data_IF_056729138365
#
_entry.id   IF_056729138365
#
_cell.length_a   1.000
_cell.length_b   1.000
_cell.length_c   1.000
_cell.angle_alpha   90.00
_cell.angle_beta   90.00
_cell.angle_gamma   90.00
#
_symmetry.space_group_name_H-M   'P 1'
#
loop_
_entity.id
_entity.type
_entity.pdbx_description
1 polymer ?
#
# COMPACT_ATOMS: atom_id res chain seq x y z
N UNK A 1 0.97 2.42 27.09
CA UNK A 1 1.34 3.09 28.97
C UNK A 1 2.58 1.81 29.21
N UNK A 2 3.86 2.53 29.84
CA UNK A 2 5.33 1.72 29.73
C UNK A 2 4.93 0.72 31.13
N UNK A 3 4.73 -0.07 31.25
CA UNK A 3 4.72 -1.02 32.33
C UNK A 3 4.82 -2.60 31.52
N UNK A 4 5.24 -3.48 32.63
CA UNK A 4 5.46 -4.75 32.48
C UNK A 4 4.40 -5.51 32.04
N UNK A 5 4.12 -5.98 30.88
CA UNK A 5 2.71 -6.85 30.20
C UNK A 5 2.40 -8.08 31.43
N UNK A 6 1.32 -8.32 30.63
CA UNK A 6 0.36 -9.47 31.89
C UNK A 6 1.57 -10.76 30.99
N UNK A 7 1.75 -11.76 31.91
CA UNK A 7 2.64 -12.88 31.56
C UNK A 7 2.03 -13.92 29.84
N UNK A 8 0.63 -13.20 29.69
CA UNK A 8 -0.01 -13.66 28.48
C UNK A 8 -0.40 -12.52 27.09
N UNK A 9 -0.27 -11.60 27.47
CA UNK A 9 -0.41 -10.80 26.08
C UNK A 9 -0.36 -10.85 24.75
N UNK A 10 0.87 -11.76 24.88
CA UNK A 10 1.39 -12.15 23.49
C UNK A 10 0.47 -13.22 22.90
N UNK A 11 -0.61 -14.24 23.64
CA UNK A 11 -1.41 -15.07 23.50
C UNK A 11 -2.54 -14.98 22.50
N UNK A 12 -3.21 -15.48 22.20
CA UNK A 12 -4.42 -15.76 21.45
C UNK A 12 -5.26 -15.27 23.05
N UNK A 13 -6.48 -14.68 22.47
CA UNK A 13 -7.81 -14.26 23.67
C UNK A 13 -7.29 -13.36 24.54
N UNK A 14 -5.96 -13.18 25.02
CA UNK A 14 -5.52 -11.99 25.48
C UNK A 14 -6.48 -10.51 25.19
N UNK A 15 -6.98 -9.66 26.18
CA UNK A 15 -8.33 -8.76 26.33
C UNK A 15 -7.40 -7.83 25.71
N UNK A 16 -7.62 -6.85 24.80
CA UNK A 16 -7.08 -5.90 24.55
C UNK A 16 -8.02 -4.65 24.13
N UNK A 17 -9.21 -4.36 25.09
CA UNK A 17 -10.37 -3.76 24.89
C UNK A 17 -9.35 -2.27 25.32
N UNK A 18 -8.52 -2.52 26.53
CA UNK A 18 -8.03 -1.20 27.29
C UNK A 18 -6.39 -0.63 25.95
N UNK A 19 -6.02 -1.58 24.94
CA UNK A 19 -5.38 -0.72 24.17
C UNK A 19 -5.92 -0.35 23.03
N UNK A 20 -4.92 1.13 22.69
CA UNK A 20 -5.11 1.99 21.30
C UNK A 20 -5.27 0.80 20.20
N UNK A 21 -5.36 1.63 19.06
CA UNK A 21 -5.55 0.93 17.39
C UNK A 21 -4.57 2.22 16.47
N UNK A 22 -3.67 1.12 15.44
CA UNK A 22 -2.74 1.71 14.83
C UNK A 22 -3.01 1.14 12.97
N UNK A 23 -1.93 1.99 12.18
CA UNK A 23 -1.43 1.11 11.33
C UNK A 23 0.16 1.33 11.25
N UNK A 24 0.94 -0.48 10.84
CA UNK A 24 2.27 -0.17 10.52
C UNK A 24 2.76 0.67 9.60
N UNK A 25 4.11 0.60 9.34
CA UNK A 25 4.86 0.83 10.61
C UNK A 25 4.14 2.14 11.87
N UNK A 26 4.60 1.22 12.67
CA UNK A 26 4.54 2.40 14.16
C UNK A 26 5.74 3.12 15.14
N UNK A 27 5.96 4.35 15.01
CA UNK A 27 7.32 4.50 15.39
C UNK A 27 6.63 5.94 16.40
N UNK A 28 7.85 6.31 17.05
CA UNK A 28 8.20 8.21 17.55
C UNK A 28 9.66 8.68 16.86
N UNK A 29 9.68 9.58 16.75
CA UNK A 29 10.72 10.46 16.28
C UNK A 29 11.00 10.47 14.71
N UNK A 30 12.55 10.41 14.30
CA UNK A 30 12.55 11.11 12.93
C UNK A 30 13.78 10.10 12.32
N UNK A 31 13.48 8.72 12.38
CA UNK A 31 13.84 7.54 11.60
C UNK A 31 14.19 7.87 10.10
N UNK A 32 15.41 8.25 9.58
CA UNK A 32 15.87 8.71 8.55
C UNK A 32 15.04 7.67 7.75
N UNK A 33 14.00 7.78 6.93
CA UNK A 33 13.59 7.34 4.96
C UNK A 33 12.39 6.32 5.97
N UNK A 34 12.08 6.41 6.97
CA UNK A 34 10.48 5.41 7.69
C UNK A 34 9.57 6.62 8.13
N UNK A 35 8.28 6.44 7.22
CA UNK A 35 7.04 6.81 7.27
C UNK A 35 5.91 6.56 8.33
N UNK A 36 5.99 6.98 9.63
CA UNK A 36 5.33 6.38 10.73
C UNK A 36 3.51 6.14 10.23
N UNK A 37 2.88 5.42 9.62
CA UNK A 37 1.41 4.98 9.56
C UNK A 37 1.03 5.21 11.24
N UNK A 38 1.60 4.80 11.94
CA UNK A 38 0.98 5.27 13.58
C UNK A 38 1.95 5.95 14.08
N UNK A 39 1.66 7.36 14.96
CA UNK A 39 2.79 8.02 15.37
C UNK A 39 2.36 7.46 17.59
N UNK A 40 3.67 7.04 17.91
CA UNK A 40 3.69 6.10 19.23
C UNK A 40 3.93 7.45 20.06
N UNK A 41 3.69 7.44 21.17
CA UNK A 41 3.97 8.68 22.34
C UNK A 41 5.95 8.58 22.21
N UNK A 42 6.33 9.89 22.56
CA UNK A 42 7.74 9.40 22.97
C UNK A 42 8.27 9.31 24.46
N UNK A 43 8.64 8.26 24.46
CA UNK A 43 9.64 7.55 25.60
C UNK A 43 11.11 8.03 26.15
N UNK A 44 11.74 8.78 25.37
CA UNK A 44 13.18 8.78 25.39
C UNK A 44 13.83 9.05 26.45
N UNK A 45 12.96 10.02 26.90
CA UNK A 45 13.33 10.70 28.47
C UNK A 45 13.43 9.42 29.71
N UNK A 46 12.45 8.71 29.67
CA UNK A 46 12.53 7.45 30.82
C UNK A 46 12.95 6.71 30.18
N UNK A 47 12.67 5.86 28.85
CA UNK A 47 13.43 4.51 28.82
C UNK A 47 11.68 3.41 28.58
N UNK A 48 11.64 2.88 28.10
CA UNK A 48 10.38 1.60 28.31
C UNK A 48 10.07 1.02 27.26
N UNK A 49 9.10 -0.58 27.29
CA UNK A 49 8.65 -0.82 26.04
C UNK A 49 7.56 -0.30 25.25
N UNK A 50 7.50 -0.90 24.03
CA UNK A 50 6.34 -0.88 23.38
C UNK A 50 5.60 -2.04 23.15
N UNK A 51 4.05 -2.27 22.94
CA UNK A 51 3.72 -3.73 22.98
C UNK A 51 2.90 -3.63 21.69
N UNK A 52 3.14 -4.67 20.38
CA UNK A 52 2.14 -4.12 19.71
C UNK A 52 1.91 -5.89 19.63
N UNK A 53 0.29 -5.93 18.99
CA UNK A 53 -0.16 -6.88 19.05
C UNK A 53 -1.11 -6.66 17.31
N UNK A 54 -0.81 -7.68 16.54
CA UNK A 54 -1.24 -8.45 15.30
C UNK A 54 -2.13 -9.68 15.47
N UNK A 55 -3.38 -9.60 15.39
CA UNK A 55 -4.03 -10.85 15.01
C UNK A 55 -4.51 -10.71 13.45
N UNK A 56 -4.04 -12.17 13.03
CA UNK A 56 -4.47 -12.73 11.82
C UNK A 56 -5.14 -13.64 11.77
N UNK A 57 -5.62 -14.47 10.54
CA UNK A 57 -6.54 -16.02 10.65
C UNK A 57 -6.45 -16.77 9.78
N UNK A 58 -6.31 -17.76 10.04
CA UNK A 58 -5.82 -19.18 8.71
C UNK A 58 -7.02 -20.03 8.82
N UNK A 59 -7.06 -20.45 7.98
CA UNK A 59 -7.64 -21.47 7.01
C UNK A 59 -6.91 -23.21 7.80
N UNK A 60 -7.68 -24.09 7.80
CA UNK A 60 -6.80 -25.36 7.64
C UNK A 60 -6.26 -25.68 6.37
N UNK A 61 -6.60 -24.98 5.44
CA UNK A 61 -5.96 -25.35 4.42
C UNK A 61 -4.65 -24.65 4.02
N UNK A 62 -4.52 -23.09 5.07
CA UNK A 62 -3.71 -22.03 5.33
C UNK A 62 -2.86 -22.71 6.23
N UNK A 63 -3.03 -22.92 7.00
CA UNK A 63 -2.24 -23.66 8.56
C UNK A 63 -1.28 -25.05 7.93
N UNK A 64 -2.25 -25.93 7.15
CA UNK A 64 -1.68 -26.92 6.11
C UNK A 64 -0.34 -26.68 5.41
N UNK A 65 -0.23 -25.70 4.64
CA UNK A 65 0.38 -25.03 3.59
C UNK A 65 1.50 -24.41 4.13
N UNK A 66 1.19 -23.66 4.99
CA UNK A 66 2.31 -23.21 5.94
C UNK A 66 3.41 -23.89 6.80
N UNK A 67 2.88 -24.90 7.65
CA UNK A 67 3.34 -26.07 8.21
C UNK A 67 4.23 -27.15 7.14
N UNK A 68 3.88 -26.97 5.80
CA UNK A 68 5.01 -27.91 4.87
C UNK A 68 6.41 -27.68 5.18
N UNK A 69 6.83 -28.47 5.83
CA UNK A 69 8.50 -28.17 5.54
C UNK A 69 9.24 -27.78 4.33
N UNK A 70 8.21 -27.93 3.09
CA UNK A 70 9.00 -27.05 1.95
C UNK A 70 8.49 -25.83 1.87
N UNK A 71 7.40 -25.44 2.34
CA UNK A 71 6.87 -24.19 2.68
C UNK A 71 8.10 -22.74 3.58
N UNK A 72 8.82 -22.38 2.99
CA UNK A 72 9.22 -21.36 3.83
C UNK A 72 8.81 -20.72 4.28
N UNK A 73 8.52 -20.27 5.56
CA UNK A 73 7.87 -19.11 6.17
C UNK A 73 9.25 -18.01 6.70
N UNK A 74 8.83 -17.03 6.22
CA UNK A 74 10.08 -15.56 6.91
C UNK A 74 9.34 -15.06 7.41
N UNK A 75 10.06 -14.35 8.60
CA UNK A 75 9.28 -13.34 9.51
C UNK A 75 10.28 -11.95 9.16
N UNK A 76 10.50 -10.83 8.48
CA UNK A 76 10.62 -9.88 8.26
C UNK A 76 10.56 -8.66 9.74
N UNK A 77 11.77 -8.16 10.57
CA UNK A 77 11.34 -7.63 11.56
C UNK A 77 12.13 -6.15 11.16
N UNK A 78 11.53 -5.02 11.29
CA UNK A 78 12.15 -3.69 10.98
C UNK A 78 12.09 -3.15 13.02
N UNK A 79 13.21 -2.93 13.66
CA UNK A 79 12.97 -2.20 14.74
C UNK A 79 14.27 -1.48 15.12
N UNK A 80 13.77 -0.58 16.03
CA UNK A 80 15.22 0.51 16.14
C UNK A 80 15.73 0.92 17.36
N UNK A 81 15.58 -0.04 18.28
CA UNK A 81 16.36 -0.68 19.40
C UNK A 81 16.75 -2.53 19.47
N UNK A 82 15.92 -2.94 21.26
CA UNK A 82 16.11 -4.34 21.02
C UNK A 82 14.63 -4.61 21.02
N UNK A 83 14.00 -6.14 20.10
CA UNK A 83 12.80 -6.48 19.99
C UNK A 83 12.92 -8.03 20.11
N UNK A 84 11.35 -8.15 20.75
CA UNK A 84 11.67 -9.63 21.00
C UNK A 84 10.09 -10.01 20.49
N UNK A 85 9.46 -10.52 19.17
CA UNK A 85 8.51 -11.29 18.72
C UNK A 85 8.22 -12.66 18.98
N UNK A 86 6.98 -12.35 19.44
CA UNK A 86 6.37 -13.36 19.69
C UNK A 86 4.93 -14.13 18.83
N UNK A 87 4.94 -15.55 18.44
CA UNK A 87 3.64 -15.81 17.86
C UNK A 87 3.10 -16.98 18.41
N UNK A 88 1.58 -16.96 18.93
CA UNK A 88 0.74 -17.12 19.54
C UNK A 88 1.28 -17.68 21.30
N UNK A 89 2.22 -16.36 21.70
CA UNK A 89 2.62 -16.63 22.82
C UNK A 89 4.24 -17.01 23.49
N UNK A 90 4.70 -17.55 22.02
CA UNK A 90 5.58 -18.24 21.83
C UNK A 90 6.80 -17.32 21.19
N UNK A 91 7.99 -17.34 22.02
CA UNK A 91 8.94 -15.96 21.32
C UNK A 91 9.47 -16.52 20.39
N UNK A 92 9.69 -15.78 19.32
CA UNK A 92 10.40 -16.79 17.75
C UNK A 92 11.46 -15.63 17.15
N UNK A 93 11.62 -14.88 18.09
CA UNK A 93 12.76 -13.95 17.93
C UNK A 93 13.00 -13.36 19.15
N UNK A 94 14.63 -12.92 19.41
CA UNK A 94 15.02 -11.78 20.05
C UNK A 94 16.32 -11.45 19.46
N UNK A 95 15.94 -9.91 19.41
CA UNK A 95 17.21 -9.48 19.34
C UNK A 95 17.62 -8.25 20.53
N UNK A 96 18.60 -8.62 21.28
CA UNK A 96 18.91 -8.37 22.73
C UNK A 96 20.32 -7.62 22.48
N UNK A 97 20.61 -6.60 22.65
CA UNK A 97 21.89 -6.09 21.85
C UNK A 97 22.13 -4.45 21.96
N UNK A 98 23.42 -4.40 21.34
CA UNK A 98 23.46 -2.90 21.68
C UNK A 98 22.57 -1.78 20.46
N UNK A 99 21.82 -0.74 20.89
CA UNK A 99 21.36 0.24 20.25
C UNK A 99 21.53 0.46 19.04
N UNK A 100 20.30 0.25 18.00
CA UNK A 100 20.64 0.65 16.51
C UNK A 100 19.62 1.41 15.80
N UNK A 101 19.89 2.34 14.59
CA UNK A 101 18.84 2.74 13.77
C UNK A 101 17.69 2.01 13.13
N UNK A 102 16.46 2.32 13.32
CA UNK A 102 15.39 1.30 12.39
C UNK A 102 15.90 1.26 11.42
N UNK A 103 15.60 0.36 10.13
CA UNK A 103 15.77 0.27 9.18
C UNK A 103 14.88 -1.21 8.49
N UNK A 104 15.02 -0.90 7.28
CA UNK A 104 13.86 -1.51 6.53
C UNK A 104 15.13 -2.70 5.71
N UNK A 105 15.14 -4.21 5.74
CA UNK A 105 14.77 -4.74 6.60
C UNK A 105 15.67 -4.90 8.01
N UNK A 106 15.61 -4.69 8.99
CA UNK A 106 16.91 -4.95 10.00
C UNK A 106 17.18 -6.54 10.41
N UNK A 107 16.41 -7.95 10.33
CA UNK A 107 16.11 -8.58 10.40
C UNK A 107 15.17 -9.51 9.29
N UNK A 108 16.20 -10.55 8.94
CA UNK A 108 14.95 -11.59 8.75
C UNK A 108 15.61 -13.24 9.29
N UNK A 109 14.31 -13.68 9.65
CA UNK A 109 14.33 -14.70 10.54
C UNK A 109 13.44 -16.26 9.75
N UNK A 110 13.72 -17.38 8.97
CA UNK A 110 13.69 -18.18 8.22
C UNK A 110 12.80 -19.27 9.88
N UNK A 111 11.41 -19.25 9.92
CA UNK A 111 10.46 -19.20 10.68
C UNK A 111 10.91 -21.11 10.31
N UNK A 112 11.29 -22.05 10.99
CA UNK A 112 11.63 -23.45 10.77
C UNK A 112 10.51 -24.74 10.96
N UNK A 113 10.29 -25.45 10.66
CA UNK A 113 8.67 -26.55 10.78
C UNK A 113 9.00 -26.58 12.56
N UNK A 114 9.77 -26.38 13.06
CA UNK A 114 9.59 -26.70 14.98
C UNK A 114 9.49 -25.29 15.58
N UNK A 115 9.18 -24.32 14.61
CA UNK A 115 8.89 -23.11 15.39
C UNK A 115 7.22 -22.88 14.19
N UNK A 116 6.89 -23.18 13.04
CA UNK A 116 5.25 -23.37 12.44
C UNK A 116 4.40 -23.65 13.86
N UNK A 117 4.88 -24.62 14.82
CA UNK A 117 3.75 -25.79 14.97
C UNK A 117 3.06 -24.53 16.33
N UNK A 118 3.28 -23.21 16.45
CA UNK A 118 2.89 -22.05 16.98
C UNK A 118 1.77 -22.12 16.64
N UNK A 119 1.21 -22.02 14.98
CA UNK A 119 0.26 -21.62 14.37
C UNK A 119 -1.11 -22.63 14.30
N UNK A 120 -1.71 -22.06 14.53
CA UNK A 120 -3.17 -23.04 14.91
C UNK A 120 -4.39 -22.61 13.40
N UNK A 121 -5.45 -22.96 13.71
CA UNK A 121 -6.72 -22.76 12.67
C UNK A 121 -7.38 -21.60 13.70
N UNK A 122 -7.89 -20.59 13.06
CA UNK A 122 -8.72 -20.06 13.25
C UNK A 122 -7.28 -18.39 13.92
N UNK A 123 -8.00 -17.88 14.82
CA UNK A 123 -7.23 -16.59 15.37
C UNK A 123 -5.44 -16.90 15.57
N UNK A 124 -4.55 -16.29 15.13
CA UNK A 124 -3.24 -16.36 15.38
C UNK A 124 -2.79 -14.84 15.61
N UNK A 125 -1.75 -14.74 16.58
CA UNK A 125 -1.51 -13.58 17.62
C UNK A 125 0.48 -13.72 16.97
N UNK A 126 0.42 -12.25 16.03
CA UNK A 126 2.21 -12.10 16.05
C UNK A 126 2.10 -10.83 17.42
N UNK A 127 3.19 -10.74 17.90
CA UNK A 127 3.13 -9.93 19.23
C UNK A 127 3.91 -9.16 19.16
N UNK A 128 4.42 -7.82 19.55
CA UNK A 128 6.16 -7.63 19.77
C UNK A 128 7.01 -6.66 20.81
N UNK A 129 7.36 -6.55 21.54
CA UNK A 129 8.09 -5.95 22.47
C UNK A 129 8.95 -5.11 21.72
N UNK A 130 9.50 -3.49 21.68
CA UNK A 130 10.36 -3.06 21.45
C UNK A 130 10.26 -2.37 22.69
N UNK A 131 12.01 -2.38 23.07
CA UNK A 131 12.88 -1.60 24.15
C UNK A 131 13.44 -0.70 23.77
N UNK A 132 12.66 0.96 23.82
CA UNK A 132 13.39 2.28 24.00
C UNK A 132 14.33 2.13 24.77
N UNK A 133 15.56 2.46 24.73
CA UNK A 133 16.49 3.10 25.88
C UNK A 133 16.24 4.52 26.17
N UNK A 134 16.51 4.84 27.63
CA UNK A 134 17.10 6.30 27.64
C UNK A 134 17.75 7.09 27.05
N UNK A 135 17.22 8.23 26.65
CA UNK A 135 17.58 8.84 25.71
C UNK A 135 17.75 8.74 24.21
N UNK A 136 17.21 7.81 23.98
CA UNK A 136 16.83 7.35 22.20
C UNK A 136 15.50 7.98 21.76
N UNK A 137 16.12 8.86 20.57
CA UNK A 137 14.77 9.73 20.53
C UNK A 137 14.06 9.03 19.10
N UNK A 138 14.47 7.81 18.81
CA UNK A 138 13.28 7.07 17.83
C UNK A 138 13.35 6.00 18.19
N UNK A 139 12.32 4.96 18.13
CA UNK A 139 11.83 4.21 18.23
C UNK A 139 10.44 3.64 17.21
N UNK A 140 10.79 2.11 17.12
CA UNK A 140 9.50 1.90 15.58
C UNK A 140 9.48 0.77 15.67
N UNK A 141 8.57 0.00 15.04
CA UNK A 141 8.32 -1.58 14.97
C UNK A 141 7.41 -1.54 13.25
N UNK A 142 8.11 -2.41 12.56
CA UNK A 142 6.94 -3.03 11.10
C UNK A 142 7.81 -4.49 11.28
N UNK A 143 6.66 -5.04 10.76
CA UNK A 143 6.78 -6.70 10.46
C UNK A 143 6.33 -7.42 9.25
N UNK A 144 6.69 -7.71 8.74
CA UNK A 144 6.45 -8.70 7.17
C UNK A 144 6.43 -10.20 7.95
N UNK A 145 5.32 -10.93 7.41
CA UNK A 145 5.15 -12.14 7.63
C UNK A 145 4.78 -12.70 6.45
N UNK A 146 6.03 -13.62 5.23
CA UNK A 146 6.21 -13.96 4.02
C UNK A 146 6.60 -15.59 4.01
N UNK A 147 5.71 -15.65 2.85
CA UNK A 147 5.25 -17.00 2.61
C UNK A 147 6.61 -17.05 1.17
N UNK A 148 7.59 -18.28 1.49
CA UNK A 148 8.44 -18.45 0.24
C UNK A 148 8.18 -18.99 -1.33
N UNK A 149 8.80 -17.91 -2.31
CA UNK A 149 7.82 -17.65 -3.69
C UNK A 149 7.39 -18.71 -4.02
N UNK A 150 6.12 -18.91 -4.98
CA UNK A 150 5.76 -20.03 -6.01
C UNK A 150 5.25 -20.37 -5.39
N UNK A 151 4.46 -20.10 -3.92
CA UNK A 151 3.29 -20.85 -3.38
C UNK A 151 1.67 -20.25 -3.74
N UNK A 152 0.64 -21.03 -3.87
CA UNK A 152 -0.45 -20.17 -3.97
C UNK A 152 -1.56 -20.53 -2.95
N UNK A 153 -1.38 -18.83 -2.65
CA UNK A 153 -1.92 -19.23 -1.04
C UNK A 153 -3.80 -19.52 -1.06
N UNK A 154 -4.37 -20.65 -0.26
CA UNK A 154 -5.62 -20.77 -0.61
C UNK A 154 -6.11 -19.37 0.09
N UNK A 155 -7.76 -19.49 -0.85
CA UNK A 155 -8.58 -17.94 0.19
C UNK A 155 -9.19 -18.52 0.47
N UNK A 156 -9.76 -18.01 1.76
CA UNK A 156 -10.60 -18.65 2.83
C UNK A 156 -10.48 -17.20 3.94
N UNK A 157 -11.72 -17.29 4.12
CA UNK A 157 -12.13 -15.84 5.17
C UNK A 157 -12.78 -16.87 6.74
N UNK A 158 -11.83 -16.74 8.04
CA UNK A 158 -12.36 -16.63 9.02
C UNK A 158 -13.27 -15.71 9.67
N UNK A 159 -14.43 -15.53 9.73
CA UNK A 159 -15.25 -15.16 10.55
C UNK A 159 -15.11 -12.99 10.34
N UNK A 160 -16.11 -12.20 9.65
CA UNK A 160 -16.25 -10.94 9.53
C UNK A 160 -15.51 -10.03 10.91
N UNK A 161 -15.59 -10.11 11.95
CA UNK A 161 -15.43 -9.31 12.71
C UNK A 161 -13.76 -9.06 12.97
N UNK A 162 -13.18 -10.16 12.35
CA UNK A 162 -11.54 -9.59 12.12
C UNK A 162 -10.94 -9.47 10.93
N UNK A 163 -10.40 -9.11 10.33
CA UNK A 163 -10.59 -9.04 8.54
C UNK A 163 -8.92 -10.06 8.14
N UNK A 164 -9.06 -10.02 7.22
CA UNK A 164 -7.79 -11.35 6.57
C UNK A 164 -6.57 -10.49 6.92
N UNK A 165 -5.68 -11.39 7.24
CA UNK A 165 -4.47 -10.88 7.23
C UNK A 165 -3.26 -12.27 7.44
N UNK A 166 -1.92 -11.32 6.26
CA UNK A 166 -0.57 -11.81 6.96
C UNK A 166 0.22 -10.87 6.63
N UNK A 167 0.86 -10.03 7.34
CA UNK A 167 0.88 -8.32 6.54
C UNK A 167 3.03 -8.77 6.52
N UNK A 168 3.23 -7.82 5.21
CA UNK A 168 2.77 -6.60 5.22
C UNK A 168 2.42 -6.49 3.91
N UNK A 169 1.70 -5.39 3.41
CA UNK A 169 1.37 -4.61 1.61
C UNK A 169 2.21 -3.42 2.03
N UNK A 170 3.35 -3.21 2.09
CA UNK A 170 4.23 -2.29 1.78
C UNK A 170 5.17 -2.51 0.76
N UNK A 171 5.70 -1.84 -0.60
CA UNK A 171 6.58 -2.75 -1.28
C UNK A 171 7.98 -2.07 -0.48
N UNK A 172 8.48 -3.53 -0.79
CA UNK A 172 9.95 -3.03 0.01
C UNK A 172 10.99 -2.04 -0.98
N UNK A 173 11.34 -0.81 -0.17
CA UNK A 173 12.27 -0.18 -1.03
C UNK A 173 13.47 -0.57 -1.30
N UNK A 174 13.94 -1.21 -2.18
CA UNK A 174 15.20 -1.04 -3.01
C UNK A 174 15.95 -2.39 -2.46
N UNK A 175 16.00 -3.43 -3.60
CA UNK A 175 17.28 -3.59 -4.07
C UNK A 175 17.29 -4.36 -5.20
N UNK A 176 17.72 -4.23 -6.31
CA UNK A 176 17.39 -4.55 -7.89
C UNK A 176 16.79 -5.71 -8.27
N UNK A 177 15.87 -5.99 -9.11
CA UNK A 177 15.66 -7.13 -9.95
C UNK A 177 14.09 -8.21 -9.60
N UNK A 178 13.07 -7.55 -9.05
CA UNK A 178 12.05 -8.50 -9.36
C UNK A 178 10.85 -7.71 -9.63
N UNK A 179 9.77 -7.83 -10.27
CA UNK A 179 8.88 -7.27 -10.87
C UNK A 179 7.63 -7.18 -9.75
N UNK A 180 7.76 -5.78 -9.50
CA UNK A 180 6.17 -5.76 -8.84
C UNK A 180 4.88 -5.98 -9.62
N UNK A 181 3.49 -5.77 -9.45
CA UNK A 181 2.45 -5.42 -10.08
C UNK A 181 3.40 -4.62 -11.14
N UNK A 182 2.54 -4.53 -12.82
CA UNK A 182 2.95 -3.63 -13.75
C UNK A 182 3.21 -2.05 -13.48
N UNK A 183 3.92 -1.86 -13.49
CA UNK A 183 3.86 0.05 -13.12
C UNK A 183 3.25 0.50 -14.27
N UNK A 184 2.28 1.08 -13.82
CA UNK A 184 0.79 1.51 -14.41
C UNK A 184 1.62 2.45 -15.47
N UNK A 185 2.09 2.22 -16.81
CA UNK A 185 2.30 3.21 -17.53
C UNK A 185 1.86 4.11 -17.76
N UNK A 186 2.46 5.14 -17.88
CA UNK A 186 1.75 6.60 -18.27
C UNK A 186 2.48 7.52 -19.27
N UNK A 187 1.64 7.73 -20.31
CA UNK A 187 1.83 9.13 -21.06
C UNK A 187 2.04 10.37 -20.02
N UNK A 188 3.24 11.27 -20.65
CA UNK A 188 3.61 12.62 -19.90
C UNK A 188 3.93 13.67 -20.95
N UNK A 189 3.46 14.76 -20.30
CA UNK A 189 3.80 15.62 -21.36
C UNK A 189 4.11 17.27 -20.69
N UNK A 190 4.87 18.28 -20.20
CA UNK A 190 5.48 19.28 -19.24
C UNK A 190 6.19 20.50 -20.35
N UNK A 191 6.42 21.25 -19.41
CA UNK A 191 5.15 21.98 -19.19
C UNK A 191 4.93 22.75 -20.22
N UNK A 192 3.18 22.98 -20.38
CA UNK A 192 2.63 24.18 -21.70
C UNK A 192 0.72 24.05 -21.46
N UNK A 193 0.13 24.35 -22.25
CA UNK A 193 -0.92 24.26 -22.58
C UNK A 193 -1.07 22.91 -23.90
N UNK A 194 -1.81 21.93 -22.99
CA UNK A 194 -2.35 20.62 -23.64
C UNK A 194 -2.53 21.00 -24.91
N UNK A 195 -2.50 20.16 -26.08
CA UNK A 195 -3.44 20.00 -27.70
C UNK A 195 -4.79 19.88 -27.11
N UNK A 196 -5.61 20.16 -27.86
CA UNK A 196 -6.73 20.15 -27.75
C UNK A 196 -7.42 18.95 -27.38
N UNK A 197 -8.31 18.50 -26.95
CA UNK A 197 -8.92 16.80 -26.85
C UNK A 197 -7.68 15.69 -26.54
N UNK A 198 -6.87 16.55 -25.82
CA UNK A 198 -5.41 15.26 -24.91
C UNK A 198 -5.83 14.13 -24.27
N UNK A 199 -7.45 14.49 -22.82
CA UNK A 199 -8.46 13.42 -22.30
C UNK A 199 -8.49 12.61 -23.18
N UNK A 200 -9.10 13.08 -24.12
CA UNK A 200 -10.40 12.15 -24.96
C UNK A 200 -9.61 10.76 -25.89
N UNK A 201 -10.10 9.84 -26.14
CA UNK A 201 -9.70 8.49 -26.11
C UNK A 201 -9.13 8.51 -27.93
N UNK A 202 -8.14 8.26 -28.56
CA UNK A 202 -7.23 8.42 -29.43
C UNK A 202 -6.79 9.54 -29.98
N UNK A 203 -6.73 10.29 -28.72
CA UNK A 203 -5.34 11.25 -28.77
C UNK A 203 -4.10 10.71 -28.96
N UNK A 204 -3.30 10.93 -29.88
CA UNK A 204 -1.65 10.78 -29.94
C UNK A 204 -0.76 11.02 -29.54
N UNK A 205 -0.20 10.29 -27.84
CA UNK A 205 0.73 10.40 -26.95
C UNK A 205 2.83 10.05 -27.47
N UNK A 206 2.61 9.68 -28.88
CA UNK A 206 4.00 9.21 -29.10
C UNK A 206 5.17 10.08 -29.21
N UNK A 207 4.81 11.56 -28.74
CA UNK A 207 5.55 12.56 -28.58
C UNK A 207 5.67 13.24 -27.06
N UNK A 208 5.21 12.18 -26.53
CA UNK A 208 5.11 12.07 -25.00
C UNK A 208 6.05 11.29 -24.25
N UNK A 209 6.25 11.99 -22.97
CA UNK A 209 6.95 11.24 -21.99
C UNK A 209 6.70 9.87 -21.57
N UNK A 210 7.38 8.44 -21.18
CA UNK A 210 6.38 8.25 -20.50
C UNK A 210 7.45 7.47 -18.87
N UNK A 211 5.97 7.34 -18.01
CA UNK A 211 6.60 6.95 -17.03
C UNK A 211 5.63 5.75 -15.92
N UNK A 212 6.05 5.73 -14.56
CA UNK A 212 5.21 4.72 -13.49
C UNK A 212 4.39 5.84 -12.69
N UNK A 213 3.58 5.65 -12.10
CA UNK A 213 3.17 6.54 -10.85
C UNK A 213 3.73 5.73 -9.84
N UNK A 214 3.69 6.62 -8.34
CA UNK A 214 3.88 8.41 -8.49
C UNK A 214 4.58 8.84 -9.40
N UNK A 215 4.36 10.18 -10.06
CA UNK A 215 5.20 10.53 -10.53
C UNK A 215 5.22 12.23 -9.94
N UNK A 216 6.77 12.75 -9.49
CA UNK A 216 6.77 13.87 -8.94
C UNK A 216 8.09 14.59 -9.09
N UNK A 217 8.35 15.73 -8.32
CA UNK A 217 9.28 16.61 -8.31
C UNK A 217 9.59 17.07 -6.97
N UNK A 218 10.82 17.43 -6.67
CA UNK A 218 11.45 17.75 -5.00
C UNK A 218 11.21 16.81 -4.21
N UNK A 219 10.79 17.23 -2.68
CA UNK A 219 10.81 16.25 -1.45
C UNK A 219 9.72 16.36 -0.78
N UNK A 220 8.39 15.87 -1.39
CA UNK A 220 6.94 15.95 -1.11
C UNK A 220 7.23 14.37 0.73
N UNK A 221 7.20 15.25 1.59
CA UNK A 221 7.26 14.18 2.86
C UNK A 221 6.59 13.18 2.41
N UNK A 222 7.54 12.03 2.60
CA UNK A 222 6.52 10.51 2.88
C UNK A 222 6.40 9.90 1.32
N UNK A 223 6.77 10.77 0.60
CA UNK A 223 6.62 10.11 -1.17
C UNK A 223 7.67 9.83 -1.99
N UNK A 224 7.68 8.35 -2.11
CA UNK A 224 8.85 8.19 -2.95
C UNK A 224 8.47 8.13 -4.77
N UNK A 225 9.06 8.71 -5.63
CA UNK A 225 8.46 9.20 -7.17
C UNK A 225 9.25 8.34 -7.77
N UNK A 226 8.00 7.48 -8.21
CA UNK A 226 8.26 6.55 -9.61
C UNK A 226 8.79 6.83 -10.65
N UNK A 227 8.44 8.53 -11.22
CA UNK A 227 8.83 8.80 -11.91
C UNK A 227 9.04 10.18 -11.73
N UNK A 228 10.59 10.97 -12.11
CA UNK A 228 10.85 12.43 -11.86
C UNK A 228 10.08 13.29 -12.98
N UNK A 229 9.92 14.10 -12.53
CA UNK A 229 9.14 15.21 -13.29
C UNK A 229 9.95 16.13 -13.47
N UNK A 230 10.41 17.08 -14.80
CA UNK A 230 11.34 18.20 -15.01
C UNK A 230 10.77 19.39 -13.76
N UNK A 231 11.22 19.86 -12.99
CA UNK A 231 10.81 20.92 -11.90
C UNK A 231 10.47 22.21 -13.14
N UNK A 232 9.28 22.31 -12.76
CA UNK A 232 8.80 23.86 -13.26
C UNK A 232 8.42 24.96 -12.13
N UNK A 233 9.07 24.68 -10.66
CA UNK A 233 8.61 25.70 -10.09
C UNK A 233 9.12 27.34 -10.00
N UNK A 234 10.36 27.64 -11.28
CA UNK A 234 10.29 28.43 -11.33
C UNK A 234 9.11 29.52 -12.72
N UNK A 235 8.50 28.78 -12.86
CA UNK A 235 7.64 28.97 -14.41
C UNK A 235 6.65 28.59 -13.66
N UNK A 236 5.96 28.40 -12.64
CA UNK A 236 5.14 27.24 -12.86
C UNK A 236 4.68 26.16 -14.45
N UNK A 237 2.88 25.97 -14.04
CA UNK A 237 2.42 25.40 -15.42
C UNK A 237 1.73 23.89 -14.51
N UNK A 238 1.22 23.19 -15.85
CA UNK A 238 1.03 21.99 -15.58
C UNK A 238 1.49 20.88 -16.59
N UNK A 239 1.12 19.84 -15.63
CA UNK A 239 1.75 18.38 -16.16
C UNK A 239 0.57 17.37 -16.44
N UNK A 240 0.82 16.88 -17.68
CA UNK A 240 -0.72 16.47 -18.14
C UNK A 240 -0.36 14.60 -18.17
N UNK A 241 -0.86 13.48 -17.64
CA UNK A 241 -0.95 12.14 -17.53
C UNK A 241 -1.81 12.09 -18.71
N UNK A 242 -1.43 10.72 -18.88
CA UNK A 242 -2.53 9.43 -19.84
C UNK A 242 -2.27 8.26 -19.77
N UNK A 243 -3.31 7.48 -18.98
CA UNK A 243 -3.06 6.47 -19.02
C UNK A 243 -4.38 5.74 -19.28
N UNK A 244 -3.94 4.52 -20.55
CA UNK A 244 -4.76 3.63 -21.23
C UNK A 244 -5.18 2.38 -20.47
N UNK A 245 -6.22 2.01 -20.63
CA UNK A 245 -6.91 0.75 -19.94
C UNK A 245 -7.94 0.04 -20.75
N UNK A 246 -8.09 -0.92 -20.58
CA UNK A 246 -8.73 -2.03 -21.46
C UNK A 246 -10.32 -3.18 -20.69
N UNK A 247 -11.47 -2.44 -20.98
CA UNK A 247 -12.46 -3.27 -20.74
C UNK A 247 -13.03 -4.15 -21.21
N UNK A 248 -13.63 -5.78 -20.92
CA UNK A 248 -14.44 -6.52 -21.29
C UNK A 248 -15.95 -5.61 -20.72
N UNK A 249 -17.35 -6.33 -21.95
CA UNK A 249 -18.40 -6.45 -21.89
C UNK A 249 -18.73 -6.61 -20.24
N UNK A 250 -18.15 -7.68 -19.74
CA UNK A 250 -18.66 -8.20 -18.36
C UNK A 250 -17.74 -7.14 -16.95
N UNK A 251 -16.80 -6.64 -17.49
CA UNK A 251 -15.90 -5.99 -16.84
C UNK A 251 -17.08 -4.34 -16.49
N UNK A 252 -17.13 -4.01 -18.04
CA UNK A 252 -17.98 -2.82 -18.32
C UNK A 252 -19.05 -2.54 -17.24
N UNK A 253 -19.90 -4.03 -17.12
CA UNK A 253 -21.11 -3.92 -16.77
C UNK A 253 -21.09 -4.18 -15.22
N UNK A 254 -20.18 -4.79 -14.20
CA UNK A 254 -19.79 -4.93 -13.57
C UNK A 254 -19.64 -3.20 -13.37
N UNK A 255 -18.96 -2.51 -13.75
CA UNK A 255 -18.33 -1.02 -13.21
C UNK A 255 -19.65 -0.27 -13.47
N UNK A 256 -20.53 -0.49 -14.27
CA UNK A 256 -21.82 0.57 -14.33
C UNK A 256 -22.91 0.08 -13.56
N UNK A 257 -22.82 -0.97 -13.35
CA UNK A 257 -23.70 -1.16 -11.54
C UNK A 257 -23.71 -0.44 -10.50
N UNK A 258 -25.02 -0.19 -10.72
CA UNK A 258 -25.41 0.99 -9.24
C UNK A 258 -25.18 0.33 -7.85
N UNK A 259 -24.89 -1.04 -7.81
CA UNK A 259 -24.33 -1.72 -6.31
C UNK A 259 -23.09 -1.93 -6.54
N UNK A 260 -22.05 -1.76 -7.32
CA UNK A 260 -20.96 -1.66 -7.63
C UNK A 260 -20.39 -0.07 -6.95
N UNK A 261 -19.66 0.15 -5.66
CA UNK A 261 -19.27 1.10 -5.71
C UNK A 261 -18.00 1.36 -6.33
N UNK A 262 -17.67 1.97 -7.76
CA UNK A 262 -16.43 2.88 -7.89
C UNK A 262 -16.07 3.95 -7.62
N UNK A 263 -14.67 3.76 -6.97
CA UNK A 263 -14.05 5.05 -6.67
C UNK A 263 -13.02 5.29 -6.90
N UNK A 264 -12.47 6.53 -7.23
CA UNK A 264 -11.37 7.27 -7.24
C UNK A 264 -10.56 7.63 -6.40
N UNK A 265 -9.37 7.99 -6.52
CA UNK A 265 -8.50 8.01 -5.00
C UNK A 265 -7.73 8.43 -5.94
N UNK A 266 -7.48 10.07 -5.21
CA UNK A 266 -6.54 11.21 -6.29
C UNK A 266 -5.35 11.93 -5.16
N UNK A 267 -4.18 11.40 -5.38
CA UNK A 267 -2.67 12.15 -4.57
C UNK A 267 -2.29 13.53 -5.60
N UNK A 268 -2.58 14.81 -4.61
CA UNK A 268 -1.66 15.94 -5.85
C UNK A 268 -1.15 16.85 -5.35
N UNK A 269 -0.29 17.50 -5.41
CA UNK A 269 0.37 18.62 -4.58
C UNK A 269 0.24 19.72 -5.84
N UNK A 270 -0.98 20.85 -4.81
CA UNK A 270 -1.27 22.03 -5.42
C UNK A 270 -2.63 21.43 -6.28
N UNK A 271 -2.93 21.96 -7.63
CA UNK A 271 -4.15 21.72 -8.59
C UNK A 271 -4.33 20.58 -8.94
N UNK A 272 -5.71 19.79 -9.52
CA UNK A 272 -5.66 18.39 -10.02
C UNK A 272 -7.33 18.44 -10.84
N UNK A 273 -7.31 17.93 -11.67
CA UNK A 273 -8.45 17.81 -12.71
C UNK A 273 -8.16 16.55 -13.44
N UNK A 274 -9.31 15.65 -13.43
CA UNK A 274 -9.04 13.95 -13.53
C UNK A 274 -10.01 13.65 -15.10
N UNK A 275 -9.83 13.14 -15.44
CA UNK A 275 -10.72 12.88 -16.96
C UNK A 275 -11.14 11.50 -17.04
N UNK A 276 -11.69 11.07 -17.68
CA UNK A 276 -12.62 9.58 -18.40
C UNK A 276 -12.89 9.94 -19.29
N UNK A 277 -12.30 9.27 -20.45
CA UNK A 277 -12.28 9.14 -21.97
C UNK A 277 -12.93 10.80 -22.20
N UNK A 278 -12.11 11.91 -21.84
CA UNK A 278 -12.56 13.41 -21.88
C UNK A 278 -13.27 13.59 -21.39
N UNK A 279 -14.25 13.07 -20.70
CA UNK A 279 -15.18 13.66 -19.66
C UNK A 279 -14.30 14.10 -18.33
N UNK A 280 -14.67 15.35 -17.44
CA UNK A 280 -13.84 15.32 -16.62
C UNK A 280 -14.87 15.17 -15.27
N UNK A 281 -14.13 14.08 -14.47
CA UNK A 281 -15.04 13.41 -13.25
C UNK A 281 -14.32 13.92 -11.65
N UNK A 282 -13.40 14.64 -11.92
CA UNK A 282 -12.96 15.06 -11.10
C UNK A 282 -12.12 16.57 -10.73
N UNK A 283 -12.57 17.49 -10.18
CA UNK A 283 -11.74 18.82 -10.19
C UNK A 283 -11.52 19.50 -8.49
N UNK A 284 -10.29 19.75 -8.50
CA UNK A 284 -10.11 20.39 -7.63
C UNK A 284 -8.64 21.33 -8.00
N UNK A 285 -9.25 22.32 -7.96
CA UNK A 285 -8.95 23.73 -8.67
C UNK A 285 -9.08 24.86 -7.45
N UNK A 286 -7.85 25.89 -7.11
CA UNK A 286 -8.15 26.39 -6.32
C UNK A 286 -6.67 27.02 -4.96
N UNK A 287 -6.95 26.44 -4.11
CA UNK A 287 -6.08 26.61 -2.81
C UNK A 287 -4.74 25.51 -2.96
N UNK A 288 -3.67 26.17 -2.89
CA UNK A 288 -2.15 25.63 -3.13
C UNK A 288 -2.62 24.53 -1.41
N UNK A 289 -2.13 22.74 -2.40
CA UNK A 289 -2.06 22.18 -1.02
C UNK A 289 -0.81 21.40 -1.30
N UNK A 290 -0.16 20.74 0.02
CA UNK A 290 0.50 19.61 0.14
C UNK A 290 0.70 18.02 -0.34
N UNK A 291 1.15 17.48 -1.08
CA UNK A 291 0.76 16.34 -1.62
C UNK A 291 0.43 15.53 -0.49
N UNK A 292 -0.29 14.24 -0.46
CA UNK A 292 -0.94 13.34 0.91
C UNK A 292 -1.18 12.57 -0.20
N UNK A 293 -0.74 11.25 0.65
CA UNK A 293 -1.61 9.83 0.16
C UNK A 293 -2.70 9.70 1.53
N UNK A 294 -3.73 9.58 0.95
CA UNK A 294 -4.47 10.06 -0.58
C UNK A 294 -5.28 11.38 -0.26
N UNK A 295 -5.07 12.47 -1.40
CA UNK A 295 -5.24 13.52 -0.90
C UNK A 295 -6.89 14.13 -0.87
N UNK A 296 -7.81 12.57 -2.00
CA UNK A 296 -9.24 12.78 -2.26
C UNK A 296 -10.10 11.01 -2.50
N UNK A 297 -10.65 10.74 -2.18
CA UNK A 297 -11.25 9.64 -2.82
C UNK A 297 -13.23 9.82 -2.99
N UNK A 298 -13.06 9.64 -3.87
CA UNK A 298 -14.18 10.12 -4.89
C UNK A 298 -14.90 8.70 -5.36
N UNK A 299 -16.74 8.72 -4.58
CA UNK A 299 -17.57 7.81 -4.80
C UNK A 299 -18.16 8.18 -6.71
N UNK A 300 -17.63 7.63 -7.52
CA UNK A 300 -18.04 7.86 -9.03
C UNK A 300 -19.50 7.71 -8.70
N UNK A 301 -20.65 8.55 -9.79
CA UNK A 301 -21.63 7.81 -9.27
C UNK A 301 -21.96 7.51 -10.80
N UNK A 302 -23.22 6.87 -11.48
CA UNK A 302 -23.74 6.91 -13.17
C UNK A 302 -23.44 8.14 -13.66
N UNK A 303 -23.42 9.08 -13.33
CA UNK A 303 -23.12 10.72 -14.22
C UNK A 303 -21.54 10.60 -14.55
N UNK A 304 -20.55 9.34 -13.81
CA UNK A 304 -19.50 9.90 -14.04
C UNK A 304 -18.93 8.27 -14.91
N UNK A 305 -19.76 7.33 -14.46
CA UNK A 305 -19.52 5.97 -14.67
C UNK A 305 -19.79 5.50 -16.82
N UNK A 306 -20.68 6.30 -16.79
CA UNK A 306 -21.25 6.46 -17.97
C UNK A 306 -20.50 6.62 -19.23
N UNK A 307 -18.94 7.18 -18.72
CA UNK A 307 -17.95 7.13 -19.39
C UNK A 307 -17.50 6.43 -20.13
N UNK A 308 -17.78 5.44 -19.10
CA UNK A 308 -16.97 4.15 -19.47
C UNK A 308 -17.46 3.55 -20.72
N UNK A 309 -16.40 2.76 -21.82
CA UNK A 309 -16.98 1.66 -23.15
C UNK A 309 -15.82 0.26 -23.09
N UNK A 310 -16.36 -0.43 -23.33
CA UNK A 310 -15.97 -1.55 -23.99
C UNK A 310 -14.26 -1.47 -25.12
N UNK A 311 -13.72 -2.58 -24.57
CA UNK A 311 -12.42 -1.54 -25.23
C UNK A 311 -11.72 -0.53 -24.32
N UNK A 312 -11.12 -0.08 -25.11
CA UNK A 312 -9.86 1.14 -24.55
C UNK A 312 -10.22 2.12 -23.63
N UNK A 313 -10.37 2.79 -23.03
CA UNK A 313 -10.58 4.00 -21.91
C UNK A 313 -9.39 4.40 -21.47
N UNK A 314 -9.56 5.92 -21.02
CA UNK A 314 -8.79 7.10 -20.89
C UNK A 314 -9.10 7.61 -19.67
N UNK A 315 -7.76 7.23 -18.65
CA UNK A 315 -7.99 8.30 -17.48
C UNK A 315 -6.94 8.77 -17.24
N UNK A 316 -7.19 10.26 -17.79
CA UNK A 316 -6.03 11.45 -18.19
C UNK A 316 -6.07 12.47 -16.62
N UNK A 317 -5.19 13.11 -16.32
CA UNK A 317 -5.07 13.94 -15.35
C UNK A 317 -4.23 15.46 -15.70
N UNK A 318 -4.83 16.52 -15.33
CA UNK A 318 -3.82 17.68 -15.38
C UNK A 318 -3.22 17.97 -14.10
N UNK A 319 -2.08 18.38 -13.54
CA UNK A 319 -1.96 18.93 -12.14
C UNK A 319 -0.98 19.75 -12.71
N UNK A 320 -1.46 20.32 -11.71
CA UNK A 320 -1.28 22.43 -11.86
C UNK A 320 0.02 22.56 -10.99
N UNK A 321 1.03 22.96 -11.14
CA UNK A 321 2.56 23.56 -10.53
C UNK A 321 2.58 24.90 -10.38
N UNK A 322 2.66 25.59 -8.88
CA UNK A 322 2.58 26.77 -8.86
C UNK A 322 3.79 27.29 -9.25
N UNK A 323 3.75 28.99 -9.55
CA UNK A 323 5.37 29.29 -9.65
C UNK A 323 5.63 29.52 -8.00
N UNK A 324 7.01 29.10 -7.92
CA UNK A 324 7.52 29.14 -6.52
C UNK A 324 7.36 27.52 -5.52
N UNK A 325 6.13 26.96 -5.93
CA UNK A 325 6.59 25.64 -5.35
C UNK A 325 7.37 24.57 -5.81
N UNK A 326 8.36 24.31 -5.04
CA UNK A 326 9.17 22.82 -5.19
C UNK A 326 9.33 21.56 -5.63
N UNK A 327 7.54 21.80 -5.10
CA UNK A 327 7.26 20.12 -5.02
C UNK A 327 5.87 19.76 -6.24
N UNK A 328 5.91 19.11 -6.56
CA UNK A 328 4.80 18.64 -7.59
C UNK A 328 4.45 17.15 -7.65
N UNK A 329 3.73 16.95 -7.61
CA UNK A 329 3.47 15.40 -7.28
C UNK A 329 1.74 14.80 -8.04
N UNK A 330 1.70 13.61 -8.47
CA UNK A 330 0.63 12.72 -8.74
C UNK A 330 0.80 11.39 -8.47
N UNK A 331 -0.12 11.02 -8.19
CA UNK A 331 -0.58 9.73 -8.10
C UNK A 331 -2.41 9.34 -8.27
N UNK A 332 -2.76 8.39 -8.86
CA UNK A 332 -4.33 8.24 -9.20
C UNK A 332 -4.64 6.44 -9.16
N UNK A 333 -5.47 6.02 -8.54
CA UNK A 333 -6.12 4.89 -8.76
C UNK A 333 -7.63 4.76 -8.36
N UNK A 334 -8.12 3.72 -9.68
CA UNK A 334 -9.75 3.17 -9.43
C UNK A 334 -9.99 2.38 -8.88
N UNK A 335 -10.76 2.32 -8.13
CA UNK A 335 -10.81 0.96 -7.03
C UNK A 335 -12.68 0.71 -7.40
N UNK A 336 -12.90 -0.57 -6.85
CA UNK A 336 -14.03 -1.15 -6.59
C UNK A 336 -14.05 -1.40 -5.35
N UNK A 337 -15.26 -1.44 -4.63
CA UNK A 337 -15.41 -2.06 -3.50
C UNK A 337 -15.40 -2.96 -3.08
N UNK A 338 -14.50 -3.50 -1.57
CA UNK A 338 -14.35 -4.71 -1.47
C UNK A 338 -15.52 -6.07 -1.72
N UNK A 339 -14.66 -6.97 -2.08
CA UNK A 339 -15.49 -8.15 -1.87
C UNK A 339 -16.50 -8.24 -3.18
N UNK A 340 -15.82 -7.74 -4.52
CA UNK A 340 -16.85 -7.92 -5.43
C UNK A 340 -15.66 -9.13 -6.51
N UNK A 341 -15.92 -9.97 -7.23
CA UNK A 341 -15.20 -10.94 -8.02
C UNK A 341 -14.78 -9.96 -9.16
N UNK A 342 -13.85 -10.02 -9.53
CA UNK A 342 -13.51 -9.28 -11.03
C UNK A 342 -13.52 -10.23 -12.08
N UNK A 343 -14.31 -9.93 -13.14
CA UNK A 343 -14.41 -10.45 -14.41
C UNK A 343 -12.86 -11.20 -15.01
N UNK A 344 -12.77 -12.31 -15.41
CA UNK A 344 -11.77 -12.61 -16.29
C UNK A 344 -11.73 -12.21 -17.41
N UNK A 345 -10.77 -11.37 -18.01
CA UNK A 345 -11.34 -11.25 -19.63
C UNK A 345 -10.01 -10.38 -20.39
N UNK A 346 -9.59 -11.28 -21.80
CA UNK A 346 -8.79 -10.39 -22.03
C UNK A 346 -9.18 -9.60 -23.26
N UNK A 347 -9.17 -8.16 -23.31
CA UNK A 347 -9.27 -7.33 -24.29
C UNK A 347 -7.53 -6.55 -24.96
N UNK A 348 -7.30 -6.27 -25.82
CA UNK A 348 -5.96 -6.41 -26.97
C UNK A 348 -5.15 -5.85 -26.40
N UNK A 349 -3.82 -6.15 -25.67
CA UNK A 349 -3.45 -5.14 -25.25
C UNK A 349 -2.68 -4.04 -25.58
N UNK A 350 -2.70 -3.93 -27.39
CA UNK A 350 -1.83 -3.23 -27.83
C UNK A 350 -1.91 -2.00 -27.83
N UNK A 351 -3.06 -1.39 -26.91
CA UNK A 351 -3.63 -0.20 -26.38
C UNK A 351 -4.08 0.07 -24.84
N UNK A 352 -3.51 -0.54 -24.30
CA UNK A 352 -3.82 -0.44 -22.49
C UNK A 352 -3.58 -1.37 -21.33
N UNK A 353 -3.30 -1.27 -20.31
CA UNK A 353 -3.09 -1.98 -19.29
C UNK A 353 -4.21 -1.79 -18.41
N UNK A 354 -4.69 -3.03 -17.88
CA UNK A 354 -6.39 -2.98 -17.22
C UNK A 354 -5.55 -2.12 -15.63
N UNK A 355 -6.41 -0.67 -15.61
CA UNK A 355 -6.56 -0.40 -14.16
C UNK A 355 -6.79 -0.95 -12.49
N UNK A 356 -7.90 -2.26 -13.20
CA UNK A 356 -8.40 -2.83 -12.25
C UNK A 356 -7.94 -4.05 -11.96
N UNK A 357 -6.55 -4.45 -13.14
CA UNK A 357 -5.63 -5.57 -12.78
C UNK A 357 -4.80 -5.68 -11.71
N UNK A 358 -4.97 -4.80 -10.72
CA UNK A 358 -4.67 -5.10 -8.95
C UNK A 358 -4.82 -5.85 -8.46
N UNK A 359 -6.29 -6.46 -8.91
CA UNK A 359 -6.11 -8.19 -8.68
C UNK A 359 -6.02 -8.91 -10.26
N UNK A 360 -5.19 -10.30 -9.76
CA UNK A 360 -5.23 -11.22 -10.88
C UNK A 360 -6.43 -11.74 -11.54
N UNK A 361 -6.82 -11.57 -12.55
CA UNK A 361 -7.65 -12.74 -12.83
C UNK A 361 -6.60 -13.63 -13.77
N UNK A 362 -6.57 -14.82 -12.86
CA UNK A 362 -6.63 -15.96 -13.95
C UNK A 362 -5.96 -16.83 -12.84
N UNK A 363 -6.17 -18.52 -13.13
CA UNK A 363 -5.63 -19.80 -13.27
C UNK A 363 -4.28 -19.33 -13.41
N UNK A 364 -4.18 -20.65 -12.70
CA UNK A 364 -2.30 -20.51 -12.86
C UNK A 364 -1.10 -20.10 -12.10
N UNK A 365 -0.97 -20.28 -11.34
CA UNK A 365 0.78 -20.49 -10.77
C UNK A 365 1.41 -19.37 -10.04
N UNK A 366 1.66 -17.94 -9.33
CA UNK A 366 2.96 -17.14 -9.32
C UNK A 366 2.16 -16.35 -8.54
N UNK A 367 2.40 -16.49 -7.35
CA UNK A 367 2.55 -14.83 -6.33
C UNK A 367 2.29 -13.92 -6.44
N UNK A 368 1.73 -13.48 -5.16
CA UNK A 368 1.04 -12.53 -4.97
C UNK A 368 1.05 -11.32 -3.90
N UNK A 369 1.47 -10.10 -4.24
CA UNK A 369 1.32 -9.26 -2.50
C UNK A 369 0.04 -9.04 -2.29
N UNK A 370 0.06 -7.91 -0.82
CA UNK A 370 -1.09 -8.14 -0.34
C UNK A 370 -1.54 -6.36 0.23
N UNK A 371 -2.85 -5.82 0.88
CA UNK A 371 -3.01 -4.56 0.83
C UNK A 371 -2.58 -4.34 2.60
N UNK A 372 -2.38 -3.00 2.99
CA UNK A 372 -1.93 -2.67 4.61
C UNK A 372 -3.32 -2.38 5.23
N UNK A 373 -3.13 -2.81 7.05
CA UNK A 373 -3.93 -2.97 7.86
C UNK A 373 -3.91 -2.21 8.98
N UNK A 374 -4.91 -2.45 9.83
CA UNK A 374 -4.97 -1.89 11.28
C UNK A 374 -4.31 -3.00 12.89
N UNK A 375 -3.90 -2.65 13.45
CA UNK A 375 -3.70 -2.98 14.31
C UNK A 375 -3.59 -2.74 16.03
N UNK A 376 -3.73 -3.35 16.97
CA UNK A 376 -3.36 -2.56 18.82
C UNK A 376 -2.32 -1.78 19.04
N UNK A 377 -2.50 -0.71 19.76
CA UNK A 377 -1.02 -0.45 20.55
C UNK A 377 -1.20 -0.38 21.89
#
# INVERSE_FOLDING_TARGET
SPGSPPTDWAAPGFDTASWGSGTLPAGSGSAAGIVWSTNMPDNSATGGSYFFRLEFCLTQEQLDLLIDPATQLMLHVAAGQESEVYLNGMQIFSDVGTPKAMMYWNHEIHLASTETWALVVGVNVLAAEVKNGVGSPDAGFDVDLRVGAGLAWPAGSCDPAHGTSILSGLPATSSAGATGLPAQSFSVDSPGSPPTDWAAPGFDTASWGSGTLPAGSGSAAGIVWSTNMPDNSATGGSYFFRLEFCLTQEQLDLLIDPATQLMLHVAAGQESEVYLNGMQIFSDVGTPKAMMYWNHEIHLASTETWALVVGVNVLAAEVKNGVGSPDAGFDVDLRVGAGLAWPAGSCDPAHGTSILSGLPATSSAGATGLPAQSFSV
#
